data_IF_572507316324
#
_entry.id   IF_572507316324
#
_cell.length_a   1.000
_cell.length_b   1.000
_cell.length_c   1.000
_cell.angle_alpha   90.00
_cell.angle_beta   90.00
_cell.angle_gamma   90.00
#
_symmetry.space_group_name_H-M   'P 1'
#
loop_
_entity.id
_entity.type
_entity.pdbx_description
1 polymer ?
#
# COMPACT_ATOMS: atom_id res chain seq x y z
N UNK A 1 45.08 57.29 30.21
CA UNK A 1 44.07 56.40 30.41
C UNK A 1 44.04 55.76 28.92
N UNK A 2 44.64 54.53 28.88
CA UNK A 2 44.97 53.80 27.65
C UNK A 2 43.13 52.76 27.99
N UNK A 3 42.46 53.21 26.87
CA UNK A 3 41.31 51.90 26.64
C UNK A 3 41.94 50.68 26.45
N UNK A 4 41.33 50.01 27.32
CA UNK A 4 41.89 48.33 26.35
C UNK A 4 41.00 47.82 25.16
N UNK A 5 41.70 47.14 24.43
CA UNK A 5 41.12 46.37 23.31
C UNK A 5 39.87 45.77 23.31
N UNK A 6 38.87 45.88 22.46
CA UNK A 6 37.81 44.90 22.48
C UNK A 6 38.19 44.09 21.88
N UNK A 7 38.15 42.59 22.79
CA UNK A 7 38.11 41.59 22.48
C UNK A 7 37.01 40.89 21.53
N UNK A 8 38.15 40.56 20.75
CA UNK A 8 37.04 39.91 19.46
C UNK A 8 36.66 38.45 19.32
N UNK A 9 35.51 38.33 19.63
CA UNK A 9 34.98 36.97 20.28
C UNK A 9 35.31 36.24 18.83
N UNK A 10 35.48 35.10 18.77
CA UNK A 10 35.81 34.34 17.27
C UNK A 10 34.55 33.17 17.11
N UNK A 11 33.90 33.86 16.54
CA UNK A 11 32.07 33.11 15.86
C UNK A 11 32.65 32.82 14.74
N UNK A 12 33.09 32.36 14.08
CA UNK A 12 32.72 32.32 11.95
C UNK A 12 33.06 31.14 11.47
N UNK A 13 32.95 29.55 11.73
CA UNK A 13 33.44 28.40 11.08
C UNK A 13 32.52 27.02 11.52
N UNK A 14 32.45 26.73 13.00
CA UNK A 14 31.66 25.92 13.19
C UNK A 14 30.16 26.10 13.08
N UNK A 15 29.64 27.46 13.44
CA UNK A 15 28.36 27.71 13.30
C UNK A 15 28.00 28.09 12.06
N UNK A 16 28.73 27.78 10.80
CA UNK A 16 28.28 28.00 9.38
C UNK A 16 28.37 27.41 9.02
N UNK A 17 28.66 26.14 9.28
CA UNK A 17 28.44 24.47 8.94
C UNK A 17 27.66 23.67 9.34
N UNK A 18 26.74 23.75 10.78
CA UNK A 18 25.61 23.46 11.22
C UNK A 18 24.37 24.30 10.58
N UNK A 19 24.68 25.51 10.27
CA UNK A 19 23.40 26.26 9.66
C UNK A 19 22.73 26.07 8.12
N UNK A 20 24.37 25.89 7.28
CA UNK A 20 24.45 25.04 6.11
C UNK A 20 23.59 24.05 6.55
N UNK A 21 24.16 22.86 7.61
CA UNK A 21 23.60 21.50 6.97
C UNK A 21 21.77 21.63 7.51
N UNK A 22 21.60 21.95 8.45
CA UNK A 22 20.40 22.26 8.09
C UNK A 22 19.28 23.12 7.38
N UNK A 23 20.15 23.70 6.65
CA UNK A 23 19.22 24.24 4.82
C UNK A 23 19.16 23.28 4.10
N UNK A 24 19.96 22.30 3.94
CA UNK A 24 20.15 21.38 2.74
C UNK A 24 18.82 20.24 3.55
N UNK A 25 18.93 20.04 4.70
CA UNK A 25 18.36 18.69 5.00
C UNK A 25 17.02 19.27 4.88
N UNK A 26 16.62 20.31 5.43
CA UNK A 26 15.25 20.73 5.61
C UNK A 26 14.37 20.42 3.94
N UNK A 27 15.46 21.29 2.92
CA UNK A 27 15.03 21.03 1.35
C UNK A 27 15.15 19.53 0.75
N UNK A 28 16.34 19.07 1.10
CA UNK A 28 16.18 18.06 1.06
C UNK A 28 14.49 16.57 1.09
N UNK A 29 14.44 16.85 2.87
CA UNK A 29 13.03 16.54 3.17
C UNK A 29 11.76 17.09 2.85
N UNK A 30 11.82 18.28 2.03
CA UNK A 30 10.55 18.80 0.98
C UNK A 30 10.36 18.69 -0.05
N UNK A 31 11.79 17.82 -0.68
CA UNK A 31 11.92 16.63 -1.66
C UNK A 31 11.31 15.24 -1.97
N UNK A 32 11.22 15.01 -0.55
CA UNK A 32 11.15 13.54 -0.17
C UNK A 32 9.60 13.62 0.10
N UNK A 33 8.81 14.93 0.39
CA UNK A 33 7.60 15.61 0.82
C UNK A 33 7.24 15.35 -0.66
N UNK A 34 7.39 16.50 -1.62
CA UNK A 34 6.50 16.90 -2.76
C UNK A 34 6.84 15.69 -3.97
N UNK A 35 8.02 14.78 -4.12
CA UNK A 35 8.51 13.87 -5.44
C UNK A 35 6.90 13.27 -5.35
N UNK A 36 6.79 11.92 -4.30
CA UNK A 36 6.23 10.86 -4.52
C UNK A 36 4.42 11.31 -4.53
N UNK A 37 3.92 12.48 -3.76
CA UNK A 37 2.67 12.92 -4.19
C UNK A 37 2.08 13.34 -5.23
N UNK A 38 3.46 14.03 -6.45
CA UNK A 38 3.43 14.28 -7.68
C UNK A 38 3.03 13.12 -8.46
N UNK A 39 4.27 12.04 -8.33
CA UNK A 39 4.17 11.00 -8.72
C UNK A 39 2.39 10.45 -9.16
N UNK A 40 2.02 9.53 -7.67
CA UNK A 40 0.75 9.08 -7.12
C UNK A 40 -0.68 9.60 -8.08
N UNK A 41 -0.23 11.81 -7.80
CA UNK A 41 -1.11 11.94 -8.68
C UNK A 41 -1.27 12.11 -10.23
N UNK A 42 -0.27 11.42 -10.64
CA UNK A 42 -0.16 11.16 -12.12
C UNK A 42 -0.90 10.05 -12.96
N UNK A 43 -0.14 9.17 -11.95
CA UNK A 43 -0.61 7.23 -12.24
C UNK A 43 -1.81 7.13 -11.64
N UNK A 44 -2.61 7.20 -11.32
CA UNK A 44 -4.02 6.80 -10.69
C UNK A 44 -5.60 8.01 -10.61
N UNK A 45 -5.12 8.59 -11.79
CA UNK A 45 -6.48 9.17 -12.73
C UNK A 45 -7.75 9.21 -11.80
N UNK A 46 -7.35 10.28 -10.33
CA UNK A 46 -8.17 11.01 -9.53
C UNK A 46 -9.46 10.19 -9.12
N UNK A 47 -9.57 9.50 -7.94
CA UNK A 47 -10.72 9.81 -6.78
C UNK A 47 -9.46 10.23 -5.81
N UNK A 48 -8.38 10.11 -6.19
CA UNK A 48 -7.43 11.82 -6.47
C UNK A 48 -8.08 13.11 -5.24
N UNK A 49 -9.10 13.37 -5.11
CA UNK A 49 -9.66 14.72 -4.32
C UNK A 49 -8.89 14.86 -2.76
N UNK A 50 -9.03 13.19 -1.96
CA UNK A 50 -8.16 13.01 -0.93
C UNK A 50 -6.78 13.25 -0.70
N UNK A 51 -6.09 13.01 -1.86
CA UNK A 51 -4.57 13.30 -2.11
C UNK A 51 -4.34 14.94 -2.19
N UNK A 52 -4.99 15.83 -2.70
CA UNK A 52 -4.70 17.02 -3.01
C UNK A 52 -5.55 18.05 -1.67
N UNK A 53 -6.18 17.30 -0.61
CA UNK A 53 -6.15 18.17 0.81
C UNK A 53 -5.42 17.55 1.97
N UNK A 54 -4.94 16.36 1.86
CA UNK A 54 -4.13 15.88 2.71
C UNK A 54 -2.83 15.78 2.88
N UNK A 55 -2.10 16.42 1.72
CA UNK A 55 -1.21 16.95 1.44
C UNK A 55 -0.08 17.97 2.40
N UNK A 56 -0.48 17.72 3.96
CA UNK A 56 0.05 18.12 4.65
C UNK A 56 0.70 19.60 5.22
N UNK A 57 0.16 20.27 5.80
CA UNK A 57 1.30 21.30 5.61
C UNK A 57 2.42 21.66 6.59
N UNK A 58 3.30 19.99 6.65
CA UNK A 58 4.29 19.84 6.63
C UNK A 58 5.50 20.42 6.04
N UNK A 59 4.95 20.48 4.84
CA UNK A 59 5.75 20.76 3.59
C UNK A 59 5.74 22.61 3.34
N UNK A 60 5.32 23.40 3.95
CA UNK A 60 4.87 24.32 4.62
C UNK A 60 6.06 24.96 5.76
N UNK A 61 6.31 23.95 6.70
CA UNK A 61 7.44 24.36 8.12
C UNK A 61 8.12 23.80 7.34
N UNK A 62 8.71 22.86 6.41
CA UNK A 62 10.15 22.93 5.94
C UNK A 62 10.49 23.93 5.09
N UNK A 63 9.72 24.47 3.96
CA UNK A 63 9.96 25.65 3.47
C UNK A 63 9.85 26.81 4.48
N UNK A 64 9.27 26.74 5.44
CA UNK A 64 9.36 28.28 6.13
C UNK A 64 10.99 28.41 7.21
N UNK A 65 11.26 27.24 7.10
CA UNK A 65 12.71 27.03 8.00
C UNK A 65 13.67 27.48 7.25
N UNK A 66 13.67 27.01 5.67
CA UNK A 66 14.99 27.34 4.45
C UNK A 66 14.60 28.88 3.89
N UNK A 67 13.56 29.42 4.46
CA UNK A 67 13.04 30.65 4.40
C UNK A 67 13.55 31.76 5.30
N UNK A 68 13.37 31.48 6.74
CA UNK A 68 14.40 31.75 7.83
C UNK A 68 15.24 32.06 7.91
N UNK A 69 16.40 30.96 7.70
CA UNK A 69 17.55 31.39 8.02
C UNK A 69 18.29 31.75 6.69
N UNK A 70 17.59 32.43 5.69
CA UNK A 70 17.68 33.52 4.89
C UNK A 70 17.59 34.86 5.58
N UNK A 71 16.91 35.03 6.73
CA UNK A 71 16.66 36.13 7.34
C UNK A 71 17.40 36.41 8.24
N UNK A 72 16.85 37.76 9.06
CA UNK A 72 17.16 37.93 10.51
C UNK A 72 17.14 36.97 11.24
N UNK A 73 16.02 36.16 11.22
CA UNK A 73 15.11 35.01 12.01
C UNK A 73 15.69 33.60 12.21
N UNK A 74 16.93 33.72 12.44
CA UNK A 74 17.74 32.14 12.50
C UNK A 74 17.35 31.56 13.93
N UNK A 75 17.02 31.99 14.70
CA UNK A 75 16.44 31.50 16.12
C UNK A 75 15.44 30.84 15.32
N UNK A 76 14.49 31.48 15.38
CA UNK A 76 13.16 31.03 15.04
C UNK A 76 13.08 29.78 14.01
N UNK A 77 13.93 29.60 12.83
CA UNK A 77 13.60 29.29 11.93
C UNK A 77 14.36 27.48 12.92
N UNK A 78 15.61 27.90 13.52
CA UNK A 78 16.47 26.77 13.73
C UNK A 78 15.16 26.10 15.14
N UNK A 79 14.80 26.72 16.19
CA UNK A 79 13.48 26.17 17.10
C UNK A 79 12.57 25.62 16.40
N UNK A 80 12.16 26.20 15.16
CA UNK A 80 11.28 25.66 14.32
C UNK A 80 11.65 24.27 13.81
N UNK A 81 12.80 24.05 12.86
CA UNK A 81 13.64 22.89 12.77
C UNK A 81 13.34 21.37 13.83
N UNK A 82 14.00 22.22 15.20
CA UNK A 82 14.16 21.09 16.05
C UNK A 82 12.62 20.31 16.75
N UNK A 83 11.23 21.11 16.74
CA UNK A 83 10.34 20.78 16.89
C UNK A 83 9.32 20.12 16.04
N UNK A 84 9.58 20.01 14.54
CA UNK A 84 9.21 19.79 13.59
C UNK A 84 9.74 18.22 13.08
N UNK A 85 11.26 18.03 13.45
CA UNK A 85 11.87 17.01 12.91
C UNK A 85 11.11 16.04 13.64
N UNK A 86 10.64 15.56 15.26
CA UNK A 86 10.34 14.26 15.74
C UNK A 86 9.00 13.72 15.34
N UNK A 87 7.98 14.60 14.94
CA UNK A 87 6.98 13.87 14.78
C UNK A 87 7.19 13.69 13.25
N UNK A 88 7.49 14.46 12.66
CA UNK A 88 7.99 14.11 11.18
C UNK A 88 8.63 12.55 10.76
N UNK A 89 9.49 12.03 11.70
CA UNK A 89 10.50 10.77 12.05
C UNK A 89 9.31 9.72 12.47
N UNK A 90 8.28 10.01 13.24
CA UNK A 90 7.12 8.84 14.04
C UNK A 90 6.06 9.08 12.73
N UNK A 91 5.66 10.21 11.99
CA UNK A 91 4.70 9.91 10.94
C UNK A 91 5.64 9.43 9.74
N UNK A 92 6.76 9.18 9.71
CA UNK A 92 7.88 8.43 8.35
C UNK A 92 7.62 6.96 8.78
N UNK A 93 8.06 6.65 10.03
CA UNK A 93 7.91 5.20 10.28
C UNK A 93 6.91 3.88 10.68
N UNK A 94 5.49 5.01 10.82
CA UNK A 94 4.68 4.60 11.15
C UNK A 94 3.90 3.95 9.49
N UNK A 95 4.13 5.33 8.72
CA UNK A 95 3.61 4.85 7.52
C UNK A 95 4.67 3.72 6.77
N UNK A 96 5.93 3.62 6.77
CA UNK A 96 6.58 2.73 6.89
C UNK A 96 6.35 1.65 7.05
N UNK A 97 5.53 1.23 8.69
CA UNK A 97 5.23 0.17 9.43
C UNK A 97 4.15 -0.29 8.80
N UNK A 98 3.20 0.45 8.68
CA UNK A 98 1.64 0.56 7.80
C UNK A 98 1.73 -0.21 6.60
N UNK A 99 2.54 0.30 5.31
CA UNK A 99 2.81 -0.20 4.24
C UNK A 99 3.42 -1.03 4.26
N UNK A 100 4.12 -1.86 5.00
CA UNK A 100 4.66 -3.63 5.29
C UNK A 100 3.37 -4.39 4.74
N UNK A 101 2.51 -3.96 4.99
CA UNK A 101 1.29 -4.80 4.80
C UNK A 101 0.55 -4.73 3.78
N UNK A 102 0.89 -3.95 2.55
CA UNK A 102 0.86 -3.72 0.79
C UNK A 102 1.89 -3.99 0.47
N UNK A 103 1.80 -5.39 -0.56
CA UNK A 103 2.76 -5.78 -1.63
C UNK A 103 2.96 -4.70 -2.27
N UNK A 104 1.71 -4.51 -2.79
CA UNK A 104 1.98 -3.91 -4.42
C UNK A 104 2.95 -2.13 -4.03
N UNK A 105 2.87 -1.69 -2.87
CA UNK A 105 3.12 -0.48 -2.09
C UNK A 105 4.78 -0.37 -1.70
N UNK A 106 5.34 -1.23 -1.95
CA UNK A 106 6.48 -1.47 -2.06
C UNK A 106 7.75 -0.42 -1.56
N UNK A 107 7.71 0.48 -3.13
CA UNK A 107 8.07 1.53 -3.18
C UNK A 107 7.96 2.59 -2.54
N UNK A 108 6.71 2.66 -2.41
CA UNK A 108 6.12 3.90 -1.60
C UNK A 108 6.43 3.85 -0.23
N UNK A 109 6.89 2.32 0.50
CA UNK A 109 7.19 2.23 1.37
C UNK A 109 8.67 2.52 1.80
N UNK A 110 9.40 2.04 0.74
CA UNK A 110 11.02 2.42 0.56
C UNK A 110 11.17 4.13 0.73
N UNK A 111 9.75 5.12 0.51
CA UNK A 111 10.11 6.33 0.24
C UNK A 111 9.99 6.78 1.69
N UNK A 112 9.01 6.28 2.17
CA UNK A 112 8.65 6.46 3.70
C UNK A 112 9.92 6.37 4.57
N UNK A 113 10.41 5.28 4.41
CA UNK A 113 11.70 4.57 5.56
C UNK A 113 12.83 6.16 5.37
N UNK A 114 12.97 6.06 3.90
CA UNK A 114 14.03 6.98 3.43
C UNK A 114 13.58 8.58 4.27
N UNK A 115 12.53 9.14 4.23
CA UNK A 115 12.20 10.44 4.77
C UNK A 115 12.10 10.11 6.67
N UNK A 116 11.99 8.73 6.64
CA UNK A 116 11.97 8.92 8.43
C UNK A 116 13.52 9.04 8.87
N UNK A 117 14.33 8.55 7.87
CA UNK A 117 16.00 8.63 7.87
C UNK A 117 16.54 9.93 7.48
N UNK A 118 16.09 10.50 6.45
CA UNK A 118 16.50 11.75 6.41
C UNK A 118 15.80 12.74 7.78
N UNK A 119 15.22 12.40 8.73
CA UNK A 119 15.09 12.98 9.88
C UNK A 119 15.78 13.44 11.06
N UNK A 120 16.79 12.18 11.09
CA UNK A 120 17.61 12.20 12.04
C UNK A 120 18.65 13.24 11.70
N UNK A 121 19.62 13.16 11.06
CA UNK A 121 20.61 14.00 10.86
C UNK A 121 19.99 15.37 10.59
N UNK A 122 18.68 16.06 10.44
CA UNK A 122 18.08 16.68 10.83
C UNK A 122 17.91 17.48 12.12
N UNK A 123 17.11 16.62 12.99
CA UNK A 123 17.55 16.73 14.31
C UNK A 123 18.77 17.09 14.86
N UNK A 124 19.73 15.83 14.43
CA UNK A 124 21.06 16.07 15.24
C UNK A 124 21.56 17.63 14.91
N UNK A 125 21.47 17.63 13.67
CA UNK A 125 21.87 19.64 13.26
C UNK A 125 21.14 20.44 13.71
N UNK A 126 19.60 20.56 13.69
CA UNK A 126 19.40 21.43 14.55
C UNK A 126 19.38 21.77 16.05
N UNK A 127 19.70 20.79 16.64
CA UNK A 127 20.18 20.59 17.87
C UNK A 127 22.27 20.85 17.98
N UNK A 128 22.62 20.68 17.17
CA UNK A 128 24.22 21.70 17.02
C UNK A 128 24.27 23.24 16.13
N UNK A 129 22.90 23.01 15.74
CA UNK A 129 23.24 24.36 15.22
C UNK A 129 22.37 25.30 16.68
N UNK A 130 21.29 24.59 17.14
CA UNK A 130 20.62 25.70 18.60
C UNK A 130 21.61 26.07 19.81
N UNK A 131 22.70 24.71 20.32
CA UNK A 131 23.60 25.05 20.92
C UNK A 131 24.53 26.27 20.71
N UNK A 132 25.27 26.01 19.61
CA UNK A 132 25.79 26.91 19.00
C UNK A 132 25.53 28.44 18.88
N UNK A 133 24.30 28.69 18.38
CA UNK A 133 24.01 29.91 18.88
C UNK A 133 24.31 30.73 20.18
N UNK A 134 24.67 32.03 20.05
CA UNK A 134 25.25 32.44 21.63
C UNK A 134 23.71 32.84 22.47
N UNK A 135 23.94 32.74 23.92
CA UNK A 135 22.88 33.21 24.60
C UNK A 135 21.82 34.03 24.68
N UNK A 136 22.10 35.79 24.24
CA UNK A 136 21.69 36.72 24.18
C UNK A 136 20.79 36.07 23.00
N UNK A 137 20.64 36.11 21.83
CA UNK A 137 19.61 35.27 21.39
C UNK A 137 18.64 34.32 21.91
N UNK A 138 19.04 33.28 22.36
CA UNK A 138 18.13 32.36 23.23
C UNK A 138 17.05 32.83 24.30
N UNK A 139 16.86 33.92 24.74
CA UNK A 139 16.61 34.63 25.66
C UNK A 139 14.94 34.81 25.29
N UNK A 140 14.41 34.50 24.43
CA UNK A 140 12.80 35.02 24.27
C UNK A 140 12.70 33.50 23.04
N UNK A 141 11.41 32.44 23.62
CA UNK A 141 10.72 31.77 22.81
C UNK A 141 11.30 30.53 22.35
N UNK A 142 11.67 29.59 22.93
CA UNK A 142 11.61 27.91 22.73
C UNK A 142 10.28 28.14 23.56
N UNK A 143 8.77 27.94 22.93
CA UNK A 143 7.56 27.89 23.87
C UNK A 143 7.73 26.47 23.98
N UNK A 144 7.38 26.33 25.67
CA UNK A 144 7.35 25.44 26.26
C UNK A 144 6.34 24.28 25.17
N UNK A 145 5.21 25.75 25.05
CA UNK A 145 3.74 24.68 24.47
C UNK A 145 4.05 24.51 22.91
N UNK A 146 5.28 24.93 22.17
CA UNK A 146 6.00 24.24 20.66
C UNK A 146 6.38 23.03 21.10
N UNK A 147 6.58 22.53 21.96
CA UNK A 147 7.14 20.93 22.37
C UNK A 147 5.74 20.12 22.96
N UNK A 148 4.95 20.58 23.78
CA UNK A 148 3.82 20.12 24.10
C UNK A 148 2.91 20.28 22.71
N UNK A 149 2.46 21.16 21.91
CA UNK A 149 1.54 20.83 20.96
C UNK A 149 2.61 19.74 19.51
N UNK A 150 3.72 19.35 19.46
CA UNK A 150 4.33 18.50 19.18
C UNK A 150 4.08 17.30 19.63
N UNK A 151 4.12 17.15 20.57
CA UNK A 151 3.87 15.98 21.71
C UNK A 151 2.27 15.64 21.29
N UNK A 152 1.50 16.46 21.38
CA UNK A 152 0.17 16.35 21.39
C UNK A 152 -0.32 15.60 20.23
N UNK A 153 0.20 16.66 19.15
CA UNK A 153 0.15 16.26 17.51
C UNK A 153 0.62 14.24 17.50
N UNK A 154 1.86 14.30 17.65
CA UNK A 154 2.22 13.09 17.64
C UNK A 154 1.45 11.97 18.65
N UNK A 155 0.67 12.25 19.75
CA UNK A 155 -0.47 11.32 20.35
C UNK A 155 -0.96 11.12 19.59
N UNK A 156 -1.83 12.18 19.50
CA UNK A 156 -3.27 12.07 18.17
C UNK A 156 -2.69 11.50 16.86
N UNK A 157 -1.87 11.19 16.31
CA UNK A 157 -1.61 10.52 14.95
C UNK A 157 -1.74 9.15 15.33
N UNK A 158 -1.07 9.14 16.67
CA UNK A 158 -0.50 6.87 16.94
C UNK A 158 -2.23 7.12 17.73
N UNK A 159 -2.79 7.73 18.24
CA UNK A 159 -4.29 7.14 18.43
C UNK A 159 -5.41 6.95 16.90
N UNK A 160 -5.12 7.83 16.15
CA UNK A 160 -5.93 7.75 15.01
C UNK A 160 -5.56 6.81 14.07
N UNK A 161 -4.12 6.41 13.86
CA UNK A 161 -3.84 5.15 13.26
C UNK A 161 -4.15 3.89 13.73
N UNK A 162 -4.10 3.75 15.49
CA UNK A 162 -4.51 2.60 16.38
C UNK A 162 -5.94 2.15 15.50
N UNK A 163 -6.73 3.23 15.47
CA UNK A 163 -7.98 3.02 15.15
C UNK A 163 -8.60 2.42 13.84
N UNK A 164 -7.71 2.78 13.20
CA UNK A 164 -8.04 2.82 11.10
C UNK A 164 -7.75 1.71 10.99
N UNK A 165 -6.43 1.05 11.66
CA UNK A 165 -5.45 0.07 11.23
C UNK A 165 -6.74 -1.43 11.47
N UNK A 166 -7.50 -1.66 12.61
CA UNK A 166 -7.59 -3.03 12.56
C UNK A 166 -9.44 -3.43 11.39
N UNK A 167 -10.01 -2.19 11.44
CA UNK A 167 -11.12 -2.36 10.26
C UNK A 167 -10.60 -2.71 8.89
N UNK A 168 -9.27 -1.69 8.57
CA UNK A 168 -8.63 -2.05 7.03
C UNK A 168 -8.61 -3.55 6.09
N UNK A 169 -7.51 -4.39 7.09
CA UNK A 169 -7.29 -5.49 6.74
C UNK A 169 -8.72 -6.42 6.50
N UNK A 170 -9.61 -6.24 7.56
CA UNK A 170 -10.51 -6.84 8.02
C UNK A 170 -11.16 -7.04 6.42
N UNK A 171 -11.71 -5.38 5.93
CA UNK A 171 -12.15 -5.06 4.92
C UNK A 171 -11.81 -5.35 3.27
N UNK A 172 -10.24 -5.49 3.51
CA UNK A 172 -9.80 -6.29 2.19
C UNK A 172 -9.65 -7.67 1.73
N UNK A 173 -9.76 -8.39 3.14
CA UNK A 173 -9.83 -10.01 3.17
C UNK A 173 -11.37 -9.77 2.45
N UNK A 174 -12.46 -9.38 2.95
CA UNK A 174 -13.70 -9.70 2.65
C UNK A 174 -14.16 -9.22 1.46
N UNK A 175 -13.53 -8.28 0.07
CA UNK A 175 -13.56 -7.65 -0.97
C UNK A 175 -12.68 -8.77 -1.58
N UNK A 176 -11.85 -9.29 -1.22
CA UNK A 176 -11.01 -10.32 -2.10
C UNK A 176 -11.86 -11.24 -2.50
N UNK A 177 -12.67 -12.21 -0.86
CA UNK A 177 -12.87 -13.27 -0.70
C UNK A 177 -14.17 -13.17 -1.62
N UNK A 178 -14.86 -12.33 -1.40
CA UNK A 178 -16.53 -11.95 -1.96
C UNK A 178 -15.86 -11.99 -3.70
N UNK A 179 -14.80 -11.50 -4.11
CA UNK A 179 -14.72 -11.49 -5.64
C UNK A 179 -13.92 -12.89 -6.09
N UNK A 180 -13.82 -13.70 -5.23
CA UNK A 180 -12.90 -15.30 -5.57
C UNK A 180 -14.65 -15.86 -5.26
N UNK A 181 -15.12 -15.86 -4.44
CA UNK A 181 -16.81 -16.35 -4.28
C UNK A 181 -17.48 -16.00 -5.94
N UNK A 182 -17.09 -14.71 -5.99
CA UNK A 182 -18.11 -14.50 -7.65
C UNK A 182 -17.47 -15.00 -8.96
N UNK A 183 -16.00 -15.18 -8.74
CA UNK A 183 -15.47 -15.31 -9.73
C UNK A 183 -15.51 -17.31 -10.36
N UNK A 184 -15.84 -17.69 -8.66
CA UNK A 184 -16.48 -19.46 -8.80
C UNK A 184 -17.68 -20.25 -9.69
N UNK A 185 -18.47 -18.74 -8.80
CA UNK A 185 -20.00 -19.31 -9.14
C UNK A 185 -19.76 -18.40 -10.63
N UNK A 186 -19.27 -17.31 -11.40
CA UNK A 186 -19.19 -17.32 -12.73
C UNK A 186 -18.46 -18.10 -13.63
N UNK A 187 -18.03 -18.96 -13.60
CA UNK A 187 -16.87 -20.07 -13.85
C UNK A 187 -17.83 -21.64 -13.91
N UNK A 188 -18.47 -21.55 -12.84
CA UNK A 188 -19.54 -22.84 -12.62
C UNK A 188 -20.72 -22.66 -13.67
N UNK A 189 -21.05 -20.99 -13.56
CA UNK A 189 -22.32 -20.92 -14.60
C UNK A 189 -22.15 -21.34 -16.06
N UNK A 190 -20.65 -20.60 -16.35
CA UNK A 190 -20.43 -20.60 -17.64
C UNK A 190 -19.91 -22.44 -18.29
N UNK A 191 -19.39 -23.06 -17.29
CA UNK A 191 -19.41 -24.25 -17.16
C UNK A 191 -20.55 -25.45 -17.31
N UNK A 192 -21.93 -24.83 -16.68
CA UNK A 192 -23.49 -25.25 -16.91
C UNK A 192 -23.68 -24.76 -18.26
N UNK A 193 -23.59 -23.45 -18.75
CA UNK A 193 -23.99 -23.19 -20.36
C UNK A 193 -23.08 -23.89 -21.37
N UNK A 194 -22.03 -24.19 -21.05
CA UNK A 194 -21.29 -24.96 -22.25
C UNK A 194 -21.79 -26.52 -22.35
N UNK A 195 -22.17 -26.86 -20.59
CA UNK A 195 -22.99 -28.51 -21.21
C UNK A 195 -24.25 -28.49 -21.80
N UNK A 196 -24.88 -27.50 -21.76
CA UNK A 196 -26.58 -27.45 -22.32
C UNK A 196 -26.41 -27.16 -23.71
N UNK A 197 -25.25 -26.43 -23.88
CA UNK A 197 -25.05 -25.43 -25.67
C UNK A 197 -23.91 -26.72 -26.39
N UNK A 198 -23.24 -27.41 -25.92
CA UNK A 198 -23.14 -28.25 -26.61
C UNK A 198 -23.13 -29.93 -26.26
N UNK A 199 -23.78 -30.02 -25.43
CA UNK A 199 -23.76 -31.38 -25.29
C UNK A 199 -23.01 -32.36 -24.79
N UNK A 200 -21.84 -31.99 -24.67
CA UNK A 200 -20.19 -32.74 -24.44
C UNK A 200 -20.07 -32.84 -22.98
N UNK A 201 -20.76 -32.83 -22.16
CA UNK A 201 -20.60 -32.59 -20.86
C UNK A 201 -19.85 -31.34 -20.32
N UNK A 202 -19.20 -31.22 -19.15
CA UNK A 202 -18.25 -29.80 -18.69
C UNK A 202 -17.02 -29.57 -19.54
N UNK A 203 -16.56 -28.88 -19.75
CA UNK A 203 -15.08 -28.77 -20.06
C UNK A 203 -14.37 -29.23 -19.47
N UNK A 204 -13.49 -29.81 -20.24
CA UNK A 204 -12.28 -30.58 -19.65
C UNK A 204 -10.85 -30.01 -18.94
N UNK A 205 -10.66 -28.52 -19.57
CA UNK A 205 -9.92 -27.49 -18.97
C UNK A 205 -10.97 -26.34 -19.48
N UNK A 206 -10.47 -25.24 -18.37
CA UNK A 206 -10.79 -23.97 -18.17
C UNK A 206 -11.08 -23.11 -19.48
N UNK A 207 -9.88 -23.39 -19.97
CA UNK A 207 -9.50 -22.64 -21.14
C UNK A 207 -10.60 -22.49 -22.54
N UNK A 208 -11.16 -23.78 -22.46
CA UNK A 208 -12.60 -24.14 -23.33
C UNK A 208 -13.67 -23.31 -23.23
N UNK A 209 -13.79 -22.55 -22.08
CA UNK A 209 -14.94 -21.32 -21.54
C UNK A 209 -13.80 -20.32 -22.08
N UNK A 210 -12.99 -19.93 -21.98
CA UNK A 210 -12.04 -18.68 -22.76
C UNK A 210 -12.67 -18.43 -24.25
N UNK A 211 -12.15 -16.97 -24.97
CA UNK A 211 -12.80 -16.28 -25.80
C UNK A 211 -11.69 -17.20 -27.17
N UNK A 212 -12.04 -17.90 -28.71
CA UNK A 212 -11.52 -17.89 -29.73
C UNK A 212 -9.76 -17.11 -29.52
N UNK A 213 -8.75 -18.20 -30.09
CA UNK A 213 -7.61 -17.16 -30.34
C UNK A 213 -8.29 -16.21 -31.26
N UNK A 214 -8.01 -14.71 -31.46
CA UNK A 214 -7.94 -13.99 -32.27
C UNK A 214 -7.87 -14.34 -34.02
N UNK A 215 -8.79 -14.48 -34.79
CA UNK A 215 -9.36 -15.24 -35.80
C UNK A 215 -9.83 -16.55 -35.82
N UNK A 216 -10.42 -17.10 -34.59
CA UNK A 216 -11.18 -18.59 -34.66
C UNK A 216 -12.21 -18.16 -34.49
N UNK A 217 -13.41 -19.42 -34.95
CA UNK A 217 -14.45 -19.58 -34.32
C UNK A 217 -14.94 -19.89 -33.47
N UNK A 218 -15.44 -19.31 -32.71
CA UNK A 218 -16.59 -19.42 -31.50
C UNK A 218 -17.00 -21.01 -31.78
N UNK A 219 -16.62 -22.24 -30.72
CA UNK A 219 -16.91 -23.85 -30.83
C UNK A 219 -16.92 -24.00 -29.64
N UNK A 220 -17.19 -25.28 -29.34
CA UNK A 220 -16.85 -26.07 -28.04
C UNK A 220 -15.57 -26.27 -27.72
N UNK A 221 -14.20 -26.24 -28.90
CA UNK A 221 -13.22 -25.95 -28.20
C UNK A 221 -12.69 -24.31 -27.90
N UNK A 222 -13.61 -23.17 -28.03
CA UNK A 222 -13.45 -22.17 -27.42
C UNK A 222 -14.84 -21.71 -27.49
N UNK A 223 -15.37 -21.48 -26.20
CA UNK A 223 -17.00 -20.90 -26.03
C UNK A 223 -16.96 -19.86 -26.23
N UNK A 224 -16.01 -19.03 -25.68
CA UNK A 224 -16.04 -17.73 -25.14
C UNK A 224 -17.01 -17.10 -24.33
N UNK A 225 -17.43 -18.37 -23.30
CA UNK A 225 -18.70 -18.14 -21.97
C UNK A 225 -17.61 -17.35 -20.71
N UNK A 226 -16.63 -17.15 -21.02
CA UNK A 226 -15.81 -16.35 -19.83
C UNK A 226 -15.05 -15.23 -20.60
N UNK A 227 -14.78 -14.29 -19.90
CA UNK A 227 -13.31 -13.40 -20.06
C UNK A 227 -12.45 -14.14 -19.98
N UNK A 228 -11.07 -13.47 -21.20
CA UNK A 228 -9.99 -13.92 -21.06
C UNK A 228 -9.42 -13.67 -19.63
N UNK A 229 -9.94 -12.92 -18.79
CA UNK A 229 -9.60 -12.16 -17.87
C UNK A 229 -9.70 -13.40 -16.66
N UNK A 230 -10.52 -14.20 -16.69
CA UNK A 230 -11.42 -15.07 -15.80
C UNK A 230 -10.76 -16.30 -15.90
N UNK A 231 -10.08 -16.96 -17.26
CA UNK A 231 -9.11 -18.01 -17.91
C UNK A 231 -7.81 -17.85 -16.95
N UNK A 232 -7.49 -16.66 -16.54
CA UNK A 232 -6.00 -16.86 -15.64
C UNK A 232 -6.61 -17.39 -14.49
N UNK A 233 -5.23 -18.46 -14.11
CA UNK A 233 -4.87 -19.08 -12.69
C UNK A 233 -4.99 -18.29 -11.80
N UNK A 234 -4.84 -16.93 -11.32
CA UNK A 234 -4.60 -16.07 -10.72
C UNK A 234 -5.26 -14.96 -10.45
N UNK A 235 -6.18 -14.71 -9.12
CA UNK A 235 -6.95 -13.16 -9.09
C UNK A 235 -6.92 -13.29 -8.04
N UNK A 236 -7.34 -11.63 -7.85
CA UNK A 236 -7.32 -11.07 -6.83
C UNK A 236 -6.99 -11.70 -5.01
N UNK A 237 -5.28 -12.20 -5.19
CA UNK A 237 -4.18 -12.72 -4.16
C UNK A 237 -5.09 -14.52 -4.38
N UNK A 238 -5.17 -15.10 -4.94
CA UNK A 238 -5.70 -16.13 -5.51
C UNK A 238 -5.24 -17.07 -5.90
N UNK A 239 -5.01 -18.47 -5.71
CA UNK A 239 -5.21 -19.01 -7.08
C UNK A 239 -6.14 -20.28 -7.60
N UNK A 240 -6.29 -20.00 -8.68
CA UNK A 240 -7.79 -21.08 -9.50
C UNK A 240 -7.14 -21.91 -10.07
N UNK A 241 -7.59 -23.70 -9.33
CA UNK A 241 -6.85 -24.94 -9.80
C UNK A 241 -8.35 -25.51 -10.56
N UNK A 242 -8.33 -25.90 -11.66
CA UNK A 242 -9.38 -26.82 -12.27
C UNK A 242 -8.86 -28.30 -12.49
N UNK A 243 -9.74 -29.17 -11.81
CA UNK A 243 -9.72 -30.61 -11.51
C UNK A 243 -10.92 -31.11 -12.21
N UNK A 244 -10.46 -31.60 -13.66
CA UNK A 244 -11.48 -32.38 -14.12
C UNK A 244 -11.71 -33.90 -13.63
N UNK A 245 -13.07 -34.37 -14.02
CA UNK A 245 -13.40 -35.48 -13.66
C UNK A 245 -13.31 -36.46 -15.11
N UNK A 246 -13.60 -37.67 -14.85
CA UNK A 246 -14.11 -38.92 -15.78
C UNK A 246 -14.65 -38.02 -17.34
N UNK A 247 -13.98 -38.74 -17.99
CA UNK A 247 -14.56 -37.90 -20.00
C UNK A 247 -16.00 -38.55 -19.98
N UNK A 248 -16.84 -37.75 -21.01
CA UNK A 248 -17.97 -38.65 -21.42
C UNK A 248 -17.58 -39.17 -22.56
N UNK A 249 -18.18 -40.45 -22.46
CA UNK A 249 -18.10 -41.53 -23.09
C UNK A 249 -18.40 -41.03 -24.83
N UNK A 250 -19.40 -40.66 -25.11
CA UNK A 250 -19.75 -40.23 -26.68
C UNK A 250 -19.34 -39.01 -26.57
N UNK A 251 -18.66 -38.06 -26.82
CA UNK A 251 -18.08 -36.52 -27.35
C UNK A 251 -18.90 -36.20 -28.41
N UNK A 252 -19.33 -35.06 -28.65
CA UNK A 252 -19.88 -34.71 -30.43
C UNK A 252 -18.54 -34.58 -31.18
N UNK A 253 -18.79 -34.71 -31.80
CA UNK A 253 -17.81 -34.93 -33.34
C UNK A 253 -17.24 -33.38 -33.45
N UNK A 254 -15.79 -33.39 -33.50
CA UNK A 254 -14.93 -31.84 -33.63
C UNK A 254 -14.91 -31.67 -32.48
N UNK A 255 -15.34 -32.19 -31.34
CA UNK A 255 -14.86 -31.37 -29.69
C UNK A 255 -14.25 -31.93 -28.84
N UNK A 256 -13.12 -31.39 -28.38
CA UNK A 256 -12.27 -32.40 -27.09
C UNK A 256 -13.38 -33.18 -26.02
N UNK A 257 -12.98 -34.01 -25.73
CA UNK A 257 -13.98 -34.95 -24.75
C UNK A 257 -14.28 -34.06 -23.64
N UNK A 258 -15.69 -33.80 -23.59
CA UNK A 258 -16.01 -32.73 -22.11
C UNK A 258 -15.79 -34.35 -21.15
N UNK A 259 -15.93 -33.75 -19.80
CA UNK A 259 -16.05 -34.72 -18.57
C UNK A 259 -17.23 -34.54 -17.82
N UNK A 260 -17.55 -35.69 -17.01
CA UNK A 260 -18.65 -35.75 -16.13
C UNK A 260 -18.97 -34.82 -14.94
N UNK A 261 -18.16 -34.47 -14.50
CA UNK A 261 -17.80 -33.67 -12.68
C UNK A 261 -17.02 -32.87 -13.14
N UNK A 262 -16.76 -32.06 -12.30
CA UNK A 262 -15.72 -31.37 -12.12
C UNK A 262 -15.43 -30.46 -11.06
N UNK A 263 -14.36 -30.47 -10.39
CA UNK A 263 -13.68 -29.34 -9.07
C UNK A 263 -13.05 -28.02 -9.43
N UNK A 264 -13.07 -27.10 -9.15
CA UNK A 264 -12.16 -26.01 -8.99
C UNK A 264 -12.12 -25.24 -7.50
N UNK A 265 -10.93 -25.04 -7.53
CA UNK A 265 -10.29 -24.79 -5.87
C UNK A 265 -10.41 -23.54 -6.23
N UNK A 266 -9.98 -22.63 -5.13
CA UNK A 266 -9.04 -21.63 -5.18
C UNK A 266 -8.68 -21.30 -3.76
N UNK A 267 -6.82 -20.99 -3.84
CA UNK A 267 -6.05 -21.08 -2.38
C UNK A 267 -5.51 -20.13 -3.13
N UNK A 268 -5.51 -19.37 -1.35
CA UNK A 268 -4.57 -18.04 -1.53
C UNK A 268 -3.04 -18.33 -1.65
N UNK A 269 -2.60 -17.33 -2.52
CA UNK A 269 -0.86 -17.35 -3.16
C UNK A 269 -0.28 -17.77 -2.01
N UNK A 270 -0.30 -16.90 -0.91
CA UNK A 270 0.30 -17.21 0.51
C UNK A 270 -0.88 -17.30 1.68
N UNK A 271 -0.77 -18.33 2.25
CA UNK A 271 -1.86 -18.86 3.01
C UNK A 271 -2.20 -17.61 4.76
N UNK A 272 -2.78 -16.92 5.00
CA UNK A 272 -2.63 -15.96 6.39
C UNK A 272 -1.97 -14.28 5.53
N UNK A 273 -1.69 -14.35 4.09
CA UNK A 273 -1.20 -13.52 4.01
C UNK A 273 -1.89 -12.39 3.06
N UNK A 274 -2.32 -13.71 2.05
CA UNK A 274 -3.03 -12.76 0.47
C UNK A 274 -4.64 -13.55 0.92
N UNK A 275 -4.94 -14.07 1.69
CA UNK A 275 -6.07 -15.01 2.44
C UNK A 275 -6.15 -15.79 3.12
N UNK A 276 -7.16 -16.02 3.86
CA UNK A 276 -7.16 -17.22 4.83
C UNK A 276 -8.27 -18.37 4.87
N UNK A 277 -9.08 -18.15 3.57
CA UNK A 277 -10.03 -19.41 3.74
C UNK A 277 -9.43 -20.01 2.03
N UNK A 278 -9.52 -21.32 2.26
CA UNK A 278 -9.91 -22.24 0.64
C UNK A 278 -10.78 -22.32 0.43
N UNK A 279 -11.38 -22.06 -1.30
CA UNK A 279 -13.04 -22.25 -1.59
C UNK A 279 -12.51 -23.47 -1.86
N UNK A 280 -13.79 -24.53 -2.50
CA UNK A 280 -13.98 -25.41 -3.29
C UNK A 280 -15.52 -25.73 -3.89
N UNK A 281 -15.78 -25.37 -5.33
CA UNK A 281 -16.72 -25.32 -6.22
C UNK A 281 -17.13 -26.27 -6.72
N UNK A 282 -18.04 -27.45 -6.66
CA UNK A 282 -17.97 -28.82 -7.73
C UNK A 282 -19.20 -28.04 -8.74
N UNK A 283 -19.20 -29.60 -9.40
CA UNK A 283 -20.27 -29.37 -10.75
C UNK A 283 -22.04 -29.79 -10.10
N UNK A 284 -22.34 -29.18 -8.84
CA UNK A 284 -23.56 -28.72 -8.20
C UNK A 284 -23.66 -27.15 -7.80
N UNK A 285 -22.72 -26.91 -7.81
CA UNK A 285 -22.79 -25.68 -7.64
C UNK A 285 -22.34 -24.97 -6.11
N UNK A 286 -22.27 -25.91 -5.40
CA UNK A 286 -22.45 -25.59 -4.01
C UNK A 286 -20.86 -25.25 -3.72
N UNK A 287 -20.48 -24.06 -3.24
CA UNK A 287 -19.22 -23.58 -2.62
C UNK A 287 -19.16 -24.14 -1.57
N UNK A 288 -18.19 -24.93 -1.21
CA UNK A 288 -17.39 -25.27 0.16
C UNK A 288 -16.18 -24.60 0.67
N UNK A 289 -15.99 -24.39 1.86
CA UNK A 289 -14.53 -23.62 2.37
C UNK A 289 -13.76 -23.97 3.49
N UNK A 290 -12.70 -23.80 4.07
CA UNK A 290 -12.06 -24.10 4.61
C UNK A 290 -10.97 -22.82 5.46
N UNK A 291 -11.00 -23.33 6.50
CA UNK A 291 -9.81 -21.87 7.13
C UNK A 291 -8.51 -22.80 7.30
N UNK A 292 -8.35 -23.51 6.89
CA UNK A 292 -7.30 -24.59 7.34
C UNK A 292 -6.36 -24.23 5.94
N UNK A 293 -5.02 -24.69 6.34
CA UNK A 293 -3.77 -24.11 4.91
C UNK A 293 -3.72 -25.73 4.41
N UNK A 294 -4.70 -25.98 3.56
CA UNK A 294 -5.05 -27.13 2.92
C UNK A 294 -5.80 -26.41 1.27
N UNK A 295 -6.20 -27.10 0.82
CA UNK A 295 -7.12 -27.23 -0.06
C UNK A 295 -8.27 -27.67 0.15
N UNK A 296 -9.50 -26.87 0.13
CA UNK A 296 -10.72 -27.67 0.36
C UNK A 296 -11.34 -28.34 -0.36
N UNK A 297 -12.22 -29.31 0.07
CA UNK A 297 -12.49 -30.71 -0.20
C UNK A 297 -13.93 -30.88 -0.26
N UNK A 298 -14.77 -32.11 -0.37
CA UNK A 298 -16.04 -32.61 -0.40
C UNK A 298 -16.59 -32.67 1.05
N UNK A 299 -15.84 -32.48 1.69
CA UNK A 299 -16.65 -32.80 3.08
C UNK A 299 -16.24 -31.53 4.20
N UNK A 300 -15.59 -30.19 3.72
CA UNK A 300 -15.93 -29.23 3.85
C UNK A 300 -17.30 -28.28 3.92
N UNK A 301 -17.71 -27.10 5.23
CA UNK A 301 -18.40 -27.00 5.15
C UNK A 301 -18.94 -25.85 4.31
N UNK A 302 -20.51 -25.72 3.37
CA UNK A 302 -20.92 -25.09 2.24
C UNK A 302 -20.82 -23.54 2.77
N UNK A 303 -20.51 -23.00 1.98
CA UNK A 303 -20.46 -20.98 2.79
C UNK A 303 -21.84 -21.18 3.02
N UNK A 304 -22.77 -20.07 3.79
CA UNK A 304 -23.76 -19.59 4.11
C UNK A 304 -24.18 -18.63 2.69
N UNK A 305 -25.29 -19.05 2.05
CA UNK A 305 -25.88 -18.11 0.97
C UNK A 305 -25.98 -16.86 1.29
#
# INVERSE_FOLDING_TARGET
>A
MEIPPEATVPSTTSDSNWIRAVRVLSLASLLFIVEPFVLIAITEHMDGLFSLLLLSPLWLAYLGIALLLRGRKRAEALATAVTIGPPALVVGLAAGLFLKFSPDWHWVRAYFNLFAGSQLPLIVSGFGAYYSTPEESRQGRIPIWSLVYGLVFVFLMVCISAFVLPGWVASRYHSEQASVVYSLRSIHAAASKYRETYRNGFPAHRNLLGPPRTGTSTGCNAASLIEASMVTRQKSGYVFGYWPGPHVPTPPAGCVPGVQSFKITARPLEFGRTGTISYLCDETGIIRQTSEDRSATLDDPPIAQ
#
